data_IF_691054228866
#
_entry.id   IF_691054228866
#
_cell.length_a   1.000
_cell.length_b   1.000
_cell.length_c   1.000
_cell.angle_alpha   90.00
_cell.angle_beta   90.00
_cell.angle_gamma   90.00
#
_symmetry.space_group_name_H-M   'P 1'
#
loop_
_entity.id
_entity.type
_entity.pdbx_description
1 polymer ?
#
# COMPACT_ATOMS: atom_id res chain seq x y z
N UNK A 1 -14.33 20.80 11.30
CA UNK A 1 -13.41 20.35 10.33
C UNK A 1 -11.99 20.55 10.28
N UNK A 2 -11.36 19.09 9.99
CA UNK A 2 -9.88 18.95 10.54
C UNK A 2 -9.64 18.53 9.01
N UNK A 3 -9.40 20.15 8.16
CA UNK A 3 -8.29 19.83 6.91
C UNK A 3 -7.15 20.53 7.28
N UNK A 4 -6.75 20.94 8.58
CA UNK A 4 -5.59 21.67 8.87
C UNK A 4 -4.49 20.77 8.38
N UNK A 5 -4.59 19.21 8.53
CA UNK A 5 -3.02 18.51 8.55
C UNK A 5 -2.44 17.51 6.94
N UNK A 6 -4.00 18.15 6.42
CA UNK A 6 -3.11 17.59 5.13
C UNK A 6 -2.53 18.32 4.18
N UNK A 7 -2.42 19.87 4.56
CA UNK A 7 -2.02 20.71 3.84
C UNK A 7 -0.37 20.49 4.44
N UNK A 8 0.10 20.02 5.02
CA UNK A 8 1.91 19.88 5.55
C UNK A 8 2.51 19.18 4.85
N UNK A 9 2.33 18.01 4.23
CA UNK A 9 2.66 16.95 3.25
C UNK A 9 2.92 17.98 1.77
N UNK A 10 1.83 18.50 1.61
CA UNK A 10 1.98 19.03 0.58
C UNK A 10 2.77 20.55 0.61
N UNK A 11 2.61 21.63 1.92
CA UNK A 11 3.83 22.42 1.82
C UNK A 11 5.37 22.10 1.49
N UNK A 12 5.71 20.84 2.52
CA UNK A 12 6.76 20.34 2.57
C UNK A 12 7.07 19.92 0.97
N UNK A 13 6.82 19.14 0.34
CA UNK A 13 7.02 18.94 -1.19
C UNK A 13 6.85 20.57 -1.86
N UNK A 14 6.01 21.13 -1.76
CA UNK A 14 5.62 22.39 -2.71
C UNK A 14 7.37 23.33 -2.44
N UNK A 15 7.46 23.33 -1.31
CA UNK A 15 8.98 24.04 -0.46
C UNK A 15 10.20 23.36 -1.01
N UNK A 16 10.26 22.07 -1.06
CA UNK A 16 11.02 21.55 -1.67
C UNK A 16 11.34 21.89 -3.28
N UNK A 17 10.18 21.28 -3.90
CA UNK A 17 9.96 21.90 -5.18
C UNK A 17 10.55 23.20 -5.52
N UNK A 18 10.13 24.17 -4.82
CA UNK A 18 10.50 25.63 -5.03
C UNK A 18 12.07 26.20 -4.72
N UNK A 19 12.71 25.29 -3.96
CA UNK A 19 14.20 25.14 -3.58
C UNK A 19 14.80 24.77 -4.94
N UNK A 20 14.37 23.57 -5.22
CA UNK A 20 14.87 23.04 -6.90
C UNK A 20 14.57 23.70 -8.10
N UNK A 21 13.67 24.27 -7.71
CA UNK A 21 13.28 25.63 -9.38
C UNK A 21 14.29 26.49 -8.82
N UNK A 22 14.23 27.10 -7.81
CA UNK A 22 15.22 28.08 -7.75
C UNK A 22 16.82 27.80 -7.87
N UNK A 23 17.49 26.81 -7.74
CA UNK A 23 18.75 25.82 -7.90
C UNK A 23 18.84 26.21 -10.04
N UNK A 24 17.39 25.44 -9.86
CA UNK A 24 17.74 25.03 -11.53
C UNK A 24 18.49 26.20 -12.54
N UNK A 25 18.24 27.48 -12.62
CA UNK A 25 18.56 28.53 -13.32
C UNK A 25 20.10 28.84 -12.99
N UNK A 26 19.87 28.60 -11.70
CA UNK A 26 21.67 28.93 -11.07
C UNK A 26 22.66 27.65 -11.95
N UNK A 27 22.38 26.44 -12.05
CA UNK A 27 22.92 25.31 -12.63
C UNK A 27 23.25 25.38 -13.72
N UNK A 28 21.66 26.02 -14.59
CA UNK A 28 21.79 26.31 -16.36
C UNK A 28 22.52 27.39 -16.57
N UNK A 29 22.84 28.64 -16.13
CA UNK A 29 23.61 29.59 -16.41
C UNK A 29 25.37 29.51 -15.58
N UNK A 30 25.82 28.30 -15.01
CA UNK A 30 27.16 28.34 -14.50
C UNK A 30 27.55 27.12 -15.67
N UNK A 31 26.90 26.29 -15.79
CA UNK A 31 27.13 24.73 -17.08
C UNK A 31 26.89 24.61 -18.04
N UNK A 32 26.29 25.45 -19.03
CA UNK A 32 25.64 25.34 -20.11
C UNK A 32 26.55 26.14 -21.02
N UNK A 33 27.53 26.62 -20.65
CA UNK A 33 28.40 27.83 -21.49
C UNK A 33 29.30 26.59 -22.34
N UNK A 34 29.81 25.31 -22.23
CA UNK A 34 30.27 24.92 -22.99
C UNK A 34 29.56 23.54 -23.10
N UNK A 35 30.05 22.64 -24.95
CA UNK A 35 29.14 21.67 -25.05
C UNK A 35 28.92 20.31 -24.71
N UNK A 36 30.39 20.06 -23.08
CA UNK A 36 30.07 19.28 -22.27
C UNK A 36 28.85 19.45 -21.26
N UNK A 37 28.41 20.97 -21.55
CA UNK A 37 27.05 21.19 -20.69
C UNK A 37 25.94 21.22 -20.70
N UNK A 38 25.83 20.99 -21.97
CA UNK A 38 24.81 20.51 -23.07
C UNK A 38 24.71 19.49 -23.10
N UNK A 39 25.68 18.46 -23.10
CA UNK A 39 25.23 16.75 -23.05
C UNK A 39 24.72 16.22 -21.48
N UNK A 40 25.62 16.99 -20.47
CA UNK A 40 25.14 16.93 -19.02
C UNK A 40 23.89 17.15 -18.63
N UNK A 41 23.28 18.45 -19.43
CA UNK A 41 22.31 18.99 -19.57
C UNK A 41 20.90 17.52 -19.46
N UNK A 42 20.74 16.33 -20.22
CA UNK A 42 19.36 15.31 -19.86
C UNK A 42 20.18 14.70 -18.76
N UNK A 43 21.32 15.05 -18.18
CA UNK A 43 21.29 13.86 -17.13
C UNK A 43 20.79 14.96 -15.84
N UNK A 44 21.01 16.04 -15.61
CA UNK A 44 20.74 16.82 -14.45
C UNK A 44 18.99 16.82 -14.71
N UNK A 45 18.57 16.89 -16.17
CA UNK A 45 17.05 16.98 -16.28
C UNK A 45 16.64 15.71 -15.52
N UNK A 46 16.98 14.41 -15.71
CA UNK A 46 16.92 13.21 -15.61
C UNK A 46 16.83 13.52 -13.40
N UNK A 47 18.09 13.81 -13.05
CA UNK A 47 18.19 14.25 -11.83
C UNK A 47 16.77 14.83 -10.89
N UNK A 48 16.72 15.91 -11.83
CA UNK A 48 15.36 16.56 -11.47
C UNK A 48 14.14 16.02 -11.17
N UNK A 49 13.58 15.63 -12.36
CA UNK A 49 12.47 14.35 -12.30
C UNK A 49 12.50 13.99 -11.52
N UNK A 50 14.04 13.00 -11.02
CA UNK A 50 14.12 11.84 -9.95
C UNK A 50 13.72 12.61 -8.65
N UNK A 51 14.40 13.62 -8.01
CA UNK A 51 14.05 14.26 -7.01
C UNK A 51 12.95 15.03 -6.77
N UNK A 52 12.48 15.33 -7.96
CA UNK A 52 10.76 16.00 -8.26
C UNK A 52 9.86 14.76 -7.51
N UNK A 53 9.89 13.64 -8.18
CA UNK A 53 9.29 11.98 -7.59
C UNK A 53 9.30 11.56 -6.32
N UNK A 54 10.68 12.08 -6.03
CA UNK A 54 11.06 11.81 -4.54
C UNK A 54 10.36 12.87 -3.29
N UNK A 55 10.42 13.83 -3.70
CA UNK A 55 9.55 15.38 -3.15
C UNK A 55 7.99 14.73 -2.82
N UNK A 56 7.63 14.46 -4.33
CA UNK A 56 6.07 14.05 -4.20
C UNK A 56 5.41 13.07 -2.91
N UNK A 57 6.30 11.61 -3.48
CA UNK A 57 6.31 10.40 -2.47
C UNK A 57 6.73 11.32 -0.93
N UNK A 58 7.83 11.59 -0.55
CA UNK A 58 7.87 12.34 1.00
C UNK A 58 6.61 13.06 1.09
N UNK A 59 6.13 13.60 0.21
CA UNK A 59 4.66 15.04 0.68
C UNK A 59 3.34 13.80 0.89
N UNK A 60 3.48 13.32 0.04
CA UNK A 60 2.69 12.33 0.17
C UNK A 60 2.82 11.11 1.66
N UNK A 61 3.43 10.82 2.11
CA UNK A 61 4.06 10.30 3.12
C UNK A 61 3.63 10.56 4.19
N UNK A 62 4.39 11.84 4.09
CA UNK A 62 3.99 12.93 5.46
C UNK A 62 2.21 13.19 5.52
N UNK A 63 1.78 13.03 4.84
CA UNK A 63 0.22 13.88 4.40
C UNK A 63 -0.24 12.43 5.10
N UNK A 64 -0.30 11.79 4.71
CA UNK A 64 -0.58 9.91 4.98
C UNK A 64 -0.70 9.90 6.35
N UNK A 65 0.41 9.84 7.09
CA UNK A 65 0.82 9.44 8.46
C UNK A 65 0.17 10.74 9.40
N UNK A 66 -0.38 11.63 8.92
CA UNK A 66 -1.15 12.84 9.37
C UNK A 66 -2.65 12.59 9.24
N UNK A 67 -3.21 12.17 7.75
CA UNK A 67 -4.19 11.61 7.74
C UNK A 67 -5.17 10.71 8.37
N UNK A 68 -4.28 9.52 8.06
CA UNK A 68 -4.40 7.89 8.65
C UNK A 68 -4.06 7.78 10.21
N UNK A 69 -4.79 7.73 10.78
CA UNK A 69 -4.95 6.72 12.16
C UNK A 69 -4.89 5.12 11.36
N UNK A 70 -5.68 5.00 10.57
CA UNK A 70 -5.82 3.90 9.70
C UNK A 70 -4.85 3.36 9.07
N UNK A 71 -4.25 2.47 10.06
CA UNK A 71 -2.78 2.19 9.52
C UNK A 71 -2.74 1.07 8.12
N UNK A 72 -2.46 1.59 6.79
CA UNK A 72 -2.40 0.77 5.58
C UNK A 72 -1.15 -0.88 5.71
N UNK A 73 -2.31 -1.40 6.51
CA UNK A 73 -1.59 -2.73 6.20
C UNK A 73 -0.97 -2.90 8.09
N UNK A 74 -1.99 -2.38 9.17
CA UNK A 74 -1.17 -3.29 10.50
C UNK A 74 -1.53 -4.37 10.34
N UNK A 75 -2.48 -5.34 9.98
CA UNK A 75 -2.31 -7.05 9.62
C UNK A 75 -1.64 -6.79 8.28
N UNK A 76 -0.24 -7.26 8.41
CA UNK A 76 0.09 -7.57 6.85
C UNK A 76 -0.92 -8.00 6.14
N UNK A 77 -0.46 -7.86 4.57
CA UNK A 77 -1.21 -8.42 3.30
C UNK A 77 -1.56 -10.14 3.83
N UNK A 78 -0.33 -10.93 4.35
CA UNK A 78 -0.19 -12.38 4.60
C UNK A 78 -1.22 -12.19 6.06
N UNK A 79 -1.20 -11.87 6.92
CA UNK A 79 -2.29 -11.33 8.26
C UNK A 79 -3.60 -11.75 7.70
N UNK A 80 -4.44 -11.04 6.40
CA UNK A 80 -5.63 -10.56 5.72
C UNK A 80 -5.19 -12.10 4.99
N UNK A 81 -4.94 -12.50 4.31
CA UNK A 81 -4.76 -13.61 3.44
C UNK A 81 -4.68 -14.92 4.92
N UNK A 82 -3.55 -14.88 6.12
CA UNK A 82 -4.12 -16.12 7.08
C UNK A 82 -5.32 -16.10 7.73
N UNK A 83 -6.10 -14.76 7.94
CA UNK A 83 -7.57 -15.19 8.14
C UNK A 83 -8.67 -15.31 7.65
N UNK A 84 -8.32 -14.59 6.24
CA UNK A 84 -8.85 -15.03 5.21
C UNK A 84 -9.40 -16.88 4.78
N UNK A 85 -7.70 -17.58 4.51
CA UNK A 85 -7.59 -18.81 4.58
C UNK A 85 -7.92 -19.60 5.88
N UNK A 86 -7.90 -19.30 6.78
CA UNK A 86 -8.58 -19.78 8.30
C UNK A 86 -9.89 -20.12 7.96
N UNK A 87 -10.73 -19.04 7.64
CA UNK A 87 -11.97 -19.00 8.03
C UNK A 87 -12.45 -19.80 6.61
N UNK A 88 -11.75 -19.75 5.86
CA UNK A 88 -12.36 -20.82 4.64
C UNK A 88 -11.89 -22.23 5.43
N UNK A 89 -11.06 -22.62 5.87
CA UNK A 89 -10.33 -23.98 6.59
C UNK A 89 -11.75 -24.54 7.42
N UNK A 90 -11.89 -23.20 8.18
CA UNK A 90 -12.99 -23.40 9.50
C UNK A 90 -14.08 -23.72 8.51
N UNK A 91 -14.77 -23.21 7.66
CA UNK A 91 -16.11 -23.66 6.65
C UNK A 91 -15.89 -25.05 6.08
N UNK A 92 -15.03 -25.29 5.45
CA UNK A 92 -14.77 -26.31 5.01
C UNK A 92 -14.82 -28.07 5.88
N UNK A 93 -14.20 -27.70 7.15
CA UNK A 93 -13.85 -28.36 8.30
C UNK A 93 -15.61 -28.55 8.81
N UNK A 94 -16.10 -27.70 9.17
CA UNK A 94 -17.66 -27.58 9.57
C UNK A 94 -18.39 -27.92 8.27
N UNK A 95 -18.49 -27.89 7.49
CA UNK A 95 -19.54 -28.75 6.63
C UNK A 95 -18.79 -30.69 6.27
N UNK A 96 -18.12 -30.69 6.45
CA UNK A 96 -17.30 -32.21 6.42
C UNK A 96 -17.51 -32.99 7.87
N UNK A 97 -17.45 -32.31 9.15
CA UNK A 97 -18.24 -32.55 10.01
C UNK A 97 -19.78 -32.86 10.14
N UNK A 98 -20.78 -32.23 9.59
CA UNK A 98 -21.98 -32.05 9.48
C UNK A 98 -22.37 -33.36 8.77
N UNK A 99 -21.21 -33.52 7.36
CA UNK A 99 -21.81 -34.77 6.98
C UNK A 99 -21.00 -36.17 7.37
N UNK A 100 -20.41 -35.99 8.00
CA UNK A 100 -19.75 -37.51 8.64
C UNK A 100 -21.17 -37.55 10.29
N UNK A 101 -21.21 -36.40 10.58
CA UNK A 101 -22.46 -36.61 11.70
C UNK A 101 -23.59 -37.31 10.62
N UNK A 102 -24.12 -36.63 10.13
CA UNK A 102 -25.30 -37.23 9.48
C UNK A 102 -25.40 -38.45 8.74
N UNK A 103 -24.05 -38.77 7.99
CA UNK A 103 -24.05 -40.12 8.18
C UNK A 103 -24.24 -41.16 9.16
N UNK A 104 -23.57 -41.03 10.09
CA UNK A 104 -23.37 -41.83 11.27
C UNK A 104 -24.81 -41.87 11.88
N UNK A 105 -25.42 -40.65 11.41
CA UNK A 105 -26.92 -41.08 12.13
C UNK A 105 -28.05 -41.90 11.34
N UNK A 106 -27.93 -42.00 10.09
CA UNK A 106 -27.99 -42.65 8.82
C UNK A 106 -28.30 -43.91 8.76
N UNK A 107 -26.80 -44.54 9.39
CA UNK A 107 -26.17 -45.78 9.40
C UNK A 107 -27.10 -46.46 10.59
N UNK A 108 -26.96 -45.51 12.12
CA UNK A 108 -27.55 -45.71 13.27
C UNK A 108 -28.99 -45.92 13.18
N UNK A 109 -29.76 -45.56 12.31
CA UNK A 109 -31.37 -45.96 12.06
C UNK A 109 -31.57 -46.87 11.24
N UNK A 110 -30.74 -47.50 10.09
CA UNK A 110 -30.84 -48.57 9.29
C UNK A 110 -30.32 -49.66 10.05
N UNK A 111 -29.96 -49.59 11.02
CA UNK A 111 -29.78 -51.14 11.99
C UNK A 111 -30.19 -51.63 13.17
N UNK A 112 -31.54 -50.55 13.12
CA UNK A 112 -32.86 -50.85 13.82
C UNK A 112 -33.62 -51.85 13.39
N UNK A 113 -34.16 -52.98 14.12
CA UNK A 113 -35.33 -53.96 13.63
C UNK A 113 -35.89 -53.52 13.65
N UNK A 114 -37.39 -54.12 12.82
CA UNK A 114 -38.25 -53.20 12.68
C UNK A 114 -39.11 -54.32 13.77
N UNK A 115 -39.85 -52.94 14.82
CA UNK A 115 -40.86 -53.01 15.67
C UNK A 115 -41.73 -54.54 15.29
N UNK A 116 -41.84 -55.25 16.51
CA UNK A 116 -43.05 -56.24 16.09
C UNK A 116 -44.06 -55.79 15.90
#
# INVERSE_FOLDING_TARGET
MRWKHTWCGALVAAVGLQLVLLIFPWYVHQFMNDYAGQLGFVIVILLFFYLFGLLFVIGAQINAFFFDHIQPLKAGLGTCLCEYVDRELIQLTDESFQTHEFIADEINHIDQPPLP
#
